data_IF_768287456873
#
_entry.id   IF_768287456873
#
_cell.length_a   1.000
_cell.length_b   1.000
_cell.length_c   1.000
_cell.angle_alpha   90.00
_cell.angle_beta   90.00
_cell.angle_gamma   90.00
#
_symmetry.space_group_name_H-M   'P 1'
#
loop_
_entity.id
_entity.type
_entity.pdbx_description
1 polymer ?
#
# COMPACT_ATOMS: atom_id res chain seq x y z
N UNK A 1 -45.79 5.66 51.90
CA UNK A 1 -44.20 4.96 51.72
C UNK A 1 -44.00 4.87 50.43
N UNK A 2 -43.95 5.57 49.51
CA UNK A 2 -43.24 5.14 48.08
C UNK A 2 -42.34 4.81 47.56
N UNK A 3 -41.99 3.48 47.39
CA UNK A 3 -41.40 2.68 46.73
C UNK A 3 -41.15 3.27 44.95
N UNK A 4 -39.98 4.20 45.26
CA UNK A 4 -38.99 4.36 43.64
C UNK A 4 -38.53 3.14 43.33
N UNK A 5 -38.35 2.48 42.34
CA UNK A 5 -38.11 1.16 41.68
C UNK A 5 -37.18 2.26 40.28
N UNK A 6 -35.79 3.01 40.69
CA UNK A 6 -35.09 3.01 39.64
C UNK A 6 -34.64 2.02 38.59
N UNK A 7 -35.52 2.20 37.51
CA UNK A 7 -34.98 1.19 36.62
C UNK A 7 -33.55 1.21 35.30
N UNK A 8 -32.19 0.44 35.80
CA UNK A 8 -31.29 1.17 35.25
C UNK A 8 -31.43 0.42 33.92
N UNK A 9 -31.41 1.36 32.81
CA UNK A 9 -31.39 1.02 31.66
C UNK A 9 -30.42 1.12 31.02
N UNK A 10 -29.32 -0.14 30.87
CA UNK A 10 -28.06 -1.10 31.00
C UNK A 10 -28.40 -0.39 28.87
N UNK A 11 -27.41 0.61 28.71
CA UNK A 11 -27.19 0.64 27.18
C UNK A 11 -26.12 0.09 26.88
N UNK A 12 -26.42 -1.03 26.14
CA UNK A 12 -25.65 -1.83 24.87
C UNK A 12 -24.71 -1.00 24.27
N UNK A 13 -23.84 -0.75 24.28
CA UNK A 13 -22.93 -0.45 23.46
C UNK A 13 -22.35 -1.04 22.25
N UNK A 14 -23.16 -1.24 21.05
CA UNK A 14 -22.64 -1.95 20.09
C UNK A 14 -21.39 -1.62 19.24
N UNK A 15 -20.20 -1.88 19.62
CA UNK A 15 -18.99 -1.53 18.73
C UNK A 15 -19.23 -2.33 17.44
N UNK A 16 -19.48 -1.35 16.47
CA UNK A 16 -18.98 -1.71 15.50
C UNK A 16 -17.40 -2.01 15.25
N UNK A 17 -17.06 -2.94 14.88
CA UNK A 17 -15.91 -3.41 14.61
C UNK A 17 -16.07 -2.69 12.97
N UNK A 18 -15.33 -1.72 12.77
CA UNK A 18 -15.09 -1.45 11.05
C UNK A 18 -13.83 -2.12 10.39
N UNK A 19 -14.25 -3.49 9.31
CA UNK A 19 -14.04 -4.25 9.05
C UNK A 19 -12.62 -2.68 8.25
N UNK A 20 -10.72 -3.40 8.48
CA UNK A 20 -9.66 -2.61 8.02
C UNK A 20 -10.45 -2.64 6.47
N UNK A 21 -10.06 -1.18 5.44
CA UNK A 21 -10.40 -1.14 3.88
C UNK A 21 -9.45 -2.09 3.38
N UNK A 22 -10.03 -2.50 2.27
CA UNK A 22 -8.82 -3.58 1.62
C UNK A 22 -8.13 -2.11 1.00
N UNK A 23 -6.68 -3.00 0.73
CA UNK A 23 -5.57 -2.27 0.47
C UNK A 23 -5.64 -1.47 -1.02
N UNK A 24 -6.65 -2.06 -1.60
CA UNK A 24 -6.66 -1.24 -3.45
C UNK A 24 -7.88 -0.93 -3.33
N UNK A 25 -8.49 0.23 -3.60
CA UNK A 25 -9.42 1.03 -4.69
C UNK A 25 -9.13 0.52 -6.11
N UNK A 26 -10.61 -0.90 -6.02
CA UNK A 26 -10.58 -1.01 -7.31
C UNK A 26 -10.97 -0.18 -8.79
N UNK A 27 -11.84 0.58 -8.04
CA UNK A 27 -12.23 2.41 -8.90
C UNK A 27 -11.18 3.20 -8.92
N UNK A 28 -10.47 3.32 -8.24
CA UNK A 28 -9.30 4.61 -8.64
C UNK A 28 -8.94 4.82 -10.06
N UNK A 29 -8.89 6.09 -10.43
CA UNK A 29 -8.18 6.54 -11.10
C UNK A 29 -6.42 6.63 -11.13
N UNK A 30 -5.55 5.16 -10.98
CA UNK A 30 -4.68 4.78 -10.49
C UNK A 30 -3.78 5.85 -11.84
N UNK A 31 -4.18 5.98 -12.53
CA UNK A 31 -3.23 7.19 -13.90
C UNK A 31 -3.35 8.56 -13.40
N UNK A 32 -4.67 9.18 -12.77
CA UNK A 32 -4.72 10.21 -11.90
C UNK A 32 -3.97 10.27 -10.46
N UNK A 33 -4.24 9.54 -9.99
CA UNK A 33 -3.26 9.18 -8.55
C UNK A 33 -1.88 9.53 -8.39
N UNK A 34 -1.30 8.86 -9.70
CA UNK A 34 0.28 8.82 -10.16
C UNK A 34 0.55 10.26 -10.24
N UNK A 35 0.41 10.73 -11.00
CA UNK A 35 0.20 12.33 -11.22
C UNK A 35 0.25 12.92 -10.02
N UNK A 36 -1.04 12.91 -9.36
CA UNK A 36 -1.03 13.83 -7.75
C UNK A 36 -0.12 13.34 -6.69
N UNK A 37 -0.03 12.48 -6.98
CA UNK A 37 1.60 11.81 -6.00
C UNK A 37 2.95 12.42 -6.10
N UNK A 38 2.98 12.29 -7.74
CA UNK A 38 4.37 13.10 -8.38
C UNK A 38 4.06 14.29 -8.21
N UNK A 39 2.91 15.26 -8.32
CA UNK A 39 3.31 16.73 -7.98
C UNK A 39 3.21 16.84 -6.54
N UNK A 40 2.80 16.04 -5.18
CA UNK A 40 3.11 15.79 -3.97
C UNK A 40 4.54 15.69 -3.19
N UNK A 41 5.05 14.70 -4.30
CA UNK A 41 6.28 14.15 -3.18
C UNK A 41 7.46 15.44 -4.35
N UNK A 42 7.72 16.09 -5.19
CA UNK A 42 7.93 17.51 -5.49
C UNK A 42 8.29 18.20 -4.74
N UNK A 43 6.85 18.74 -3.93
CA UNK A 43 6.40 19.50 -2.62
C UNK A 43 7.20 19.25 -1.33
N UNK A 44 6.74 17.87 -0.99
CA UNK A 44 7.69 17.25 0.15
C UNK A 44 8.87 16.67 -0.05
N UNK A 45 9.33 17.19 -1.08
CA UNK A 45 11.13 16.35 -1.76
C UNK A 45 10.91 14.90 -0.70
N UNK A 46 9.58 14.52 -1.42
CA UNK A 46 9.53 12.65 -1.36
C UNK A 46 9.98 11.91 -2.71
N UNK A 47 10.24 11.01 -1.91
CA UNK A 47 9.81 10.12 -3.89
C UNK A 47 8.30 9.03 -3.61
N UNK A 48 8.23 8.84 -5.21
CA UNK A 48 6.82 8.17 -5.12
C UNK A 48 7.06 6.54 -5.15
N UNK A 49 5.91 5.91 -4.29
CA UNK A 49 6.23 4.50 -4.22
C UNK A 49 4.41 3.98 -5.19
N UNK A 50 5.26 3.40 -5.86
CA UNK A 50 4.08 3.10 -6.90
C UNK A 50 3.87 1.05 -6.24
N UNK A 51 2.67 1.25 -5.83
CA UNK A 51 2.82 -0.11 -5.41
C UNK A 51 1.55 -0.89 -5.99
N UNK A 52 2.08 -2.34 -6.79
CA UNK A 52 1.09 -3.13 -7.69
C UNK A 52 0.40 -4.53 -7.05
N UNK A 53 -1.37 -4.60 -7.06
CA UNK A 53 -1.24 -5.17 -6.43
C UNK A 53 -2.83 -5.88 -6.23
N UNK A 54 -3.31 -6.18 -5.34
CA UNK A 54 -4.69 -6.85 -5.64
C UNK A 54 -5.42 -7.41 -4.71
N UNK A 55 -6.84 -7.18 -4.30
CA UNK A 55 -7.34 -7.22 -3.00
C UNK A 55 -7.63 -9.13 -2.25
N UNK A 56 -7.35 -9.59 -3.58
CA UNK A 56 -7.36 -11.50 -3.55
C UNK A 56 -6.01 -11.80 -3.07
N UNK A 57 -5.18 -10.74 -3.36
CA UNK A 57 -4.35 -11.56 -3.19
C UNK A 57 -3.38 -11.71 -1.91
N UNK A 58 -2.89 -12.35 -1.22
CA UNK A 58 -2.23 -12.79 0.37
C UNK A 58 -1.27 -12.29 0.13
N UNK A 59 -0.39 -12.11 -0.42
CA UNK A 59 0.65 -11.52 -0.47
C UNK A 59 1.24 -9.84 -0.21
N UNK A 60 0.53 -9.61 -1.34
CA UNK A 60 -0.02 -8.27 -1.33
C UNK A 60 -0.66 -7.43 0.27
N UNK A 61 -1.29 -8.40 0.85
CA UNK A 61 -2.33 -7.73 2.33
C UNK A 61 -1.17 -7.81 2.94
N UNK A 62 -0.06 -8.87 3.00
CA UNK A 62 1.00 -8.73 3.99
C UNK A 62 2.04 -7.88 4.05
N UNK A 63 2.46 -7.24 2.56
CA UNK A 63 3.02 -5.67 2.41
C UNK A 63 2.33 -4.90 3.16
N UNK A 64 0.69 -4.94 2.56
CA UNK A 64 0.36 -3.68 3.30
C UNK A 64 0.32 -3.77 4.52
N UNK A 65 0.30 -4.51 5.14
CA UNK A 65 0.34 -4.76 6.73
C UNK A 65 1.69 -3.98 7.31
N UNK A 66 2.78 -4.88 6.72
CA UNK A 66 3.63 -4.45 7.34
C UNK A 66 4.16 -2.72 6.94
N UNK A 67 3.48 -2.41 5.58
CA UNK A 67 4.00 -0.66 5.18
C UNK A 67 2.77 0.24 6.35
N UNK A 68 1.67 -0.42 6.89
CA UNK A 68 1.12 0.42 8.04
C UNK A 68 1.64 0.13 9.46
N UNK A 69 2.75 -1.29 9.77
CA UNK A 69 3.01 -1.57 10.83
C UNK A 69 4.73 -1.36 11.18
N UNK A 70 5.21 -2.02 10.89
CA UNK A 70 6.65 -2.20 11.74
C UNK A 70 7.88 -0.82 9.97
N UNK A 71 6.97 -0.95 9.04
CA UNK A 71 7.87 0.00 8.20
C UNK A 71 6.90 1.34 8.03
N UNK A 72 6.02 1.80 8.87
CA UNK A 72 5.27 2.84 8.46
C UNK A 72 5.77 4.26 8.91
N UNK A 73 6.81 4.14 9.64
CA UNK A 73 7.46 5.71 9.53
C UNK A 73 8.55 6.09 8.80
N UNK A 74 9.20 5.00 8.29
CA UNK A 74 9.70 4.72 6.74
C UNK A 74 9.10 4.81 5.97
N UNK A 75 7.95 4.56 5.31
CA UNK A 75 7.23 5.06 4.14
C UNK A 75 6.73 6.31 3.94
N UNK A 76 6.20 6.81 5.33
CA UNK A 76 5.61 8.02 5.74
C UNK A 76 6.79 8.95 5.03
N UNK A 77 7.72 9.32 5.76
CA UNK A 77 8.66 9.71 5.73
C UNK A 77 9.64 9.82 4.65
N UNK A 78 9.53 8.45 3.14
CA UNK A 78 10.69 8.79 2.15
C UNK A 78 9.49 8.90 0.99
N UNK A 79 8.14 8.47 1.21
CA UNK A 79 7.74 7.98 0.03
C UNK A 79 5.98 8.99 0.06
N UNK A 80 5.52 9.82 -0.96
CA UNK A 80 4.45 9.49 -1.28
C UNK A 80 3.36 8.02 -1.87
N UNK A 81 2.91 7.58 -1.67
CA UNK A 81 2.07 6.33 -2.01
C UNK A 81 1.08 5.81 -3.09
N UNK A 82 1.11 5.01 -3.79
CA UNK A 82 -0.49 4.88 -5.10
C UNK A 82 -0.21 3.61 -4.96
N UNK A 83 -1.53 3.26 -4.42
CA UNK A 83 -1.65 1.79 -4.62
C UNK A 83 -2.41 1.60 -5.97
N UNK A 84 -2.09 0.24 -6.94
CA UNK A 84 -2.32 -0.06 -7.85
C UNK A 84 -2.88 -1.33 -8.10
N UNK A 85 -4.81 -1.10 -8.19
CA UNK A 85 -4.85 -2.17 -8.14
C UNK A 85 -4.80 -2.77 -9.96
N UNK A 86 -4.59 -4.56 -9.69
CA UNK A 86 -4.28 -4.72 -11.41
C UNK A 86 -5.63 -5.99 -11.48
N UNK A 87 -6.53 -6.42 -10.78
CA UNK A 87 -7.52 -6.90 -10.69
C UNK A 87 -6.99 -8.31 -10.94
N UNK A 88 -7.49 -9.14 -11.73
CA UNK A 88 -6.86 -10.58 -12.08
C UNK A 88 -6.04 -10.39 -13.31
N UNK A 89 -4.81 -9.34 -13.33
CA UNK A 89 -4.04 -9.32 -14.49
C UNK A 89 -4.60 -8.40 -15.51
N UNK A 90 -5.99 -7.68 -15.64
CA UNK A 90 -6.41 -7.42 -16.69
C UNK A 90 -6.89 -5.73 -16.22
N UNK A 91 -5.92 -5.01 -15.07
CA UNK A 91 -7.06 -3.82 -14.80
C UNK A 91 -4.88 -3.34 -14.92
N UNK A 92 -5.11 -1.49 -15.53
CA UNK A 92 -4.03 -0.58 -14.84
C UNK A 92 -2.53 -1.62 -15.64
N UNK A 93 -2.86 -2.12 -17.23
CA UNK A 93 -1.69 -2.69 -17.34
C UNK A 93 -0.74 -1.70 -18.19
N UNK A 94 -1.55 -0.90 -18.81
CA UNK A 94 -0.96 0.24 -19.76
C UNK A 94 0.14 0.86 -18.76
N UNK A 95 -0.67 1.11 -17.67
CA UNK A 95 0.66 1.84 -16.47
C UNK A 95 1.38 1.07 -15.68
N UNK A 96 1.02 -0.57 -15.48
CA UNK A 96 1.95 -1.51 -14.99
C UNK A 96 3.55 -1.40 -16.54
N UNK A 97 3.48 -1.28 -17.86
CA UNK A 97 3.69 -1.30 -19.10
C UNK A 97 4.88 -0.02 -19.12
N UNK A 98 4.15 1.02 -18.57
CA UNK A 98 4.63 2.73 -18.11
C UNK A 98 6.13 2.45 -17.41
N UNK A 99 6.05 1.58 -15.97
CA UNK A 99 7.00 2.13 -15.71
C UNK A 99 8.16 0.28 -15.65
N UNK A 100 7.72 -0.56 -17.01
CA UNK A 100 8.59 -1.52 -17.28
C UNK A 100 8.13 -2.63 -16.82
N UNK A 101 6.73 -2.82 -16.24
CA UNK A 101 5.74 -4.00 -16.20
C UNK A 101 6.38 -5.03 -14.94
N UNK A 102 6.49 -4.27 -13.95
CA UNK A 102 7.01 -4.51 -12.45
C UNK A 102 6.69 -6.05 -11.81
N UNK A 103 5.08 -6.16 -13.28
CA UNK A 103 4.55 -7.60 -12.12
C UNK A 103 4.55 -8.94 -13.25
N UNK A 104 5.70 -8.88 -14.08
CA UNK A 104 5.58 -9.91 -14.93
C UNK A 104 5.93 -10.71 -14.29
N UNK A 105 6.68 -10.88 -13.17
CA UNK A 105 6.75 -12.24 -12.10
C UNK A 105 6.03 -12.46 -10.75
N UNK A 106 5.17 -11.51 -10.79
CA UNK A 106 3.86 -11.78 -9.83
C UNK A 106 3.83 -10.25 -9.02
N UNK A 107 2.35 -10.27 -8.18
CA UNK A 107 2.21 -9.43 -6.77
C UNK A 107 2.40 -9.37 -5.48
N UNK A 108 2.62 -8.82 -4.53
CA UNK A 108 2.73 -7.47 -4.82
C UNK A 108 4.11 -6.85 -5.69
N UNK A 109 4.11 -6.26 -6.20
CA UNK A 109 5.23 -5.61 -6.80
C UNK A 109 5.57 -4.17 -6.92
N UNK A 110 6.69 -3.34 -6.75
CA UNK A 110 7.04 -2.26 -6.26
C UNK A 110 7.71 -1.50 -7.03
N UNK A 111 7.80 -0.08 -7.61
CA UNK A 111 8.48 0.81 -8.04
C UNK A 111 8.79 1.88 -7.52
N UNK A 112 10.01 2.47 -7.43
CA UNK A 112 10.22 3.92 -7.19
C UNK A 112 10.67 4.84 -7.77
N UNK A 113 9.98 6.12 -7.60
CA UNK A 113 9.99 6.69 -9.13
C UNK A 113 10.37 8.07 -8.11
N UNK A 114 11.54 9.32 -8.71
CA UNK A 114 12.06 10.11 -8.21
C UNK A 114 11.50 11.25 -9.08
N UNK A 115 12.45 12.15 -9.04
CA UNK A 115 11.87 13.76 -9.74
C UNK A 115 11.78 13.32 -11.10
N UNK A 116 10.98 14.18 -11.77
CA UNK A 116 10.31 14.04 -13.21
C UNK A 116 10.46 13.05 -13.46
N UNK A 117 9.51 12.07 -13.12
CA UNK A 117 9.02 11.02 -13.21
C UNK A 117 10.02 9.70 -13.77
N UNK A 118 10.98 9.87 -13.33
CA UNK A 118 12.34 8.78 -13.36
C UNK A 118 12.09 7.48 -12.11
N UNK A 119 12.03 6.16 -13.08
CA UNK A 119 12.25 4.50 -12.45
C UNK A 119 13.87 5.14 -11.88
N UNK A 120 13.59 4.84 -10.23
CA UNK A 120 14.62 4.74 -9.68
C UNK A 120 15.13 3.05 -9.06
N UNK A 121 13.47 2.31 -9.10
CA UNK A 121 14.16 1.45 -8.80
C UNK A 121 12.72 0.27 -9.14
N UNK A 122 13.03 -0.82 -9.38
CA UNK A 122 11.50 -2.10 -9.70
C UNK A 122 11.83 -3.35 -9.16
N UNK A 123 10.85 -3.77 -8.63
CA UNK A 123 10.87 -5.11 -8.06
C UNK A 123 10.66 -6.01 -9.21
N UNK A 124 11.39 -6.14 -10.46
CA UNK A 124 11.11 -7.43 -11.55
C UNK A 124 11.28 -8.57 -11.68
N UNK A 125 11.94 -9.10 -10.68
CA UNK A 125 12.07 -10.42 -10.42
C UNK A 125 11.10 -11.18 -9.27
N UNK A 126 10.16 -10.34 -9.24
CA UNK A 126 9.11 -11.22 -8.14
C UNK A 126 9.58 -11.09 -6.43
N UNK A 127 10.45 -10.32 -6.45
CA UNK A 127 10.93 -10.15 -4.85
C UNK A 127 10.10 -9.91 -3.76
N UNK A 128 8.99 -9.53 -3.72
CA UNK A 128 8.07 -9.55 -3.09
C UNK A 128 6.66 -10.15 -3.36
N UNK A 129 6.86 -11.17 -4.31
CA UNK A 129 5.61 -11.79 -4.56
C UNK A 129 5.68 -13.09 -3.83
N UNK A 130 6.04 -12.99 -2.97
CA UNK A 130 5.82 -14.46 -1.65
C UNK A 130 6.00 -13.38 -0.18
N UNK A 131 5.63 -12.02 -0.18
CA UNK A 131 5.49 -11.43 0.82
C UNK A 131 4.87 -11.83 2.52
N UNK A 132 3.63 -12.73 2.52
CA UNK A 132 2.95 -13.51 2.95
C UNK A 132 3.82 -14.68 3.76
N UNK A 133 5.16 -14.89 2.88
CA UNK A 133 6.01 -15.89 4.00
C UNK A 133 7.37 -15.69 4.61
N UNK A 134 7.43 -13.43 4.25
CA UNK A 134 8.53 -13.04 4.88
C UNK A 134 8.08 -12.90 6.40
N UNK A 135 8.84 -12.29 6.88
CA UNK A 135 8.44 -11.88 8.55
C UNK A 135 8.75 -10.52 8.07
N UNK A 136 8.07 -9.33 9.22
CA UNK A 136 8.04 -8.22 9.01
C UNK A 136 9.26 -7.40 8.90
N UNK A 137 10.40 -8.02 9.79
CA UNK A 137 11.49 -7.71 9.80
C UNK A 137 12.36 -7.61 8.24
N UNK A 138 11.99 -8.87 7.57
CA UNK A 138 12.20 -8.88 6.34
C UNK A 138 12.02 -8.11 5.38
N UNK A 139 10.86 -7.88 5.34
CA UNK A 139 10.00 -6.94 4.63
C UNK A 139 10.80 -5.63 5.04
N UNK A 140 10.83 -5.57 6.71
CA UNK A 140 11.09 -4.01 6.33
C UNK A 140 12.78 -3.66 5.92
N UNK A 141 13.62 -4.67 6.34
CA UNK A 141 14.85 -4.38 5.90
C UNK A 141 15.19 -4.31 4.23
N UNK A 142 14.11 -4.94 3.46
CA UNK A 142 13.98 -5.15 2.16
C UNK A 142 13.33 -3.54 1.80
N UNK A 143 12.33 -2.99 1.73
CA UNK A 143 11.92 -1.78 1.96
C UNK A 143 13.02 -0.51 2.26
N UNK A 144 13.87 -0.68 3.17
CA UNK A 144 14.67 0.00 4.16
C UNK A 144 16.15 -0.24 3.14
N UNK A 145 16.67 -1.36 2.24
CA UNK A 145 18.22 -1.70 1.97
C UNK A 145 17.44 -1.30 0.26
N UNK A 146 16.69 -1.61 -0.23
CA UNK A 146 16.14 -1.87 -2.04
C UNK A 146 15.47 -0.65 -2.31
N UNK A 147 14.56 -0.24 -1.55
CA UNK A 147 13.24 0.86 -1.95
C UNK A 147 13.84 2.13 -1.37
N UNK A 148 13.86 2.13 -0.37
CA UNK A 148 14.16 3.73 0.20
C UNK A 148 15.29 4.14 -0.15
N UNK A 149 16.46 3.69 -0.01
CA UNK A 149 17.97 4.12 -0.47
C UNK A 149 18.25 4.30 -1.75
N UNK A 150 17.13 4.62 -2.51
CA UNK A 150 17.53 4.98 -4.04
C UNK A 150 17.24 6.04 -4.14
N UNK A 151 18.47 6.95 -4.95
CA UNK A 151 19.11 8.19 -5.21
C UNK A 151 18.77 8.72 -6.93
#
# INVERSE_FOLDING_TARGET
MNKFLLALAAASISTLALAAPWPYDEHADAAADVQHAIAAAQVDHKKVLLVFGANWCPDCRALDKAMHGSSQHLIEGEFEVVKIDVGNFDKNLSLANRYGNPIAKGIPAVVVVGTGNKVLYSTKEGELANAGKMTEQSIYDFLKQKVANRS
#
